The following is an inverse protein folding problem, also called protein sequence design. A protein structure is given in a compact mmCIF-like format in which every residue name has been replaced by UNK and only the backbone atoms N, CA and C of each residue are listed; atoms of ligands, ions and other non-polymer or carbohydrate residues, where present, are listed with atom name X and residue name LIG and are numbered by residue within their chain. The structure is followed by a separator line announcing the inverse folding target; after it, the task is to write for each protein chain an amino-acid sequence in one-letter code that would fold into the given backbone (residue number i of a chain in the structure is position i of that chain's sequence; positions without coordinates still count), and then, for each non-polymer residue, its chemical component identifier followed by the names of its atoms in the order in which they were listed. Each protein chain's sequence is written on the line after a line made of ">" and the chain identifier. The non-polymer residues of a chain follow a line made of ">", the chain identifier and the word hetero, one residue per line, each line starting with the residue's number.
data_IF_463545238485
#
_entry.id   IF_463545238485
#
_cell.length_a   1.000
_cell.length_b   1.000
_cell.length_c   1.000
_cell.angle_alpha   90.00
_cell.angle_beta   90.00
_cell.angle_gamma   90.00
#
_symmetry.space_group_name_H-M   'P 1'
#
loop_
_entity.id
_entity.type
_entity.pdbx_description
1 polymer ?
#
# COMPACT_ATOMS: atom_id res chain seq x y z
N UNK A 1 7.61 31.04 3.29
CA UNK A 1 6.96 30.60 4.05
C UNK A 1 7.17 28.70 4.11
N UNK A 2 7.73 27.72 3.85
CA UNK A 2 7.72 26.56 3.32
C UNK A 2 6.45 25.83 4.35
N UNK A 3 5.44 25.60 4.38
CA UNK A 3 4.24 25.18 4.67
C UNK A 3 5.00 23.44 4.85
N UNK A 4 4.72 23.32 6.27
CA UNK A 4 5.89 22.05 7.13
C UNK A 4 3.91 21.04 6.59
N UNK A 5 4.23 20.12 5.36
CA UNK A 5 3.11 19.63 5.31
C UNK A 5 3.28 17.83 5.95
N UNK A 6 3.10 18.15 7.12
CA UNK A 6 2.53 16.92 8.00
C UNK A 6 1.73 15.79 7.38
N UNK A 7 1.95 15.05 6.80
CA UNK A 7 0.90 13.93 6.05
C UNK A 7 0.55 13.03 7.73
N UNK A 8 -0.47 12.71 8.52
CA UNK A 8 -0.76 11.88 9.27
C UNK A 8 -0.63 11.01 9.08
N UNK A 9 -0.55 9.92 9.85
CA UNK A 9 -0.43 8.46 9.49
C UNK A 9 -1.69 7.77 8.93
N UNK A 10 -2.84 8.30 9.41
CA UNK A 10 -4.15 8.07 9.13
C UNK A 10 -4.35 8.54 7.16
N UNK A 11 -3.96 9.76 6.87
CA UNK A 11 -4.03 10.12 5.55
C UNK A 11 -2.65 9.57 4.61
N UNK A 12 -1.69 8.94 5.43
CA UNK A 12 -0.93 8.27 5.04
C UNK A 12 -1.61 7.23 4.30
N UNK A 13 -1.97 6.15 5.57
CA UNK A 13 -2.28 4.48 4.51
C UNK A 13 -3.74 4.97 4.28
N UNK A 14 -4.58 5.76 4.21
CA UNK A 14 -5.58 5.98 3.03
C UNK A 14 -5.50 6.01 1.92
N UNK A 15 -4.49 7.30 1.71
CA UNK A 15 -3.92 7.47 0.29
C UNK A 15 -3.10 6.45 -0.27
N UNK A 16 -2.59 5.55 0.54
CA UNK A 16 -1.58 4.33 -0.30
C UNK A 16 -2.72 3.38 -0.58
N UNK A 17 -3.55 3.21 0.69
CA UNK A 17 -4.56 1.89 0.41
C UNK A 17 -5.53 2.11 -0.92
N UNK A 18 -5.94 3.78 -1.52
CA UNK A 18 -6.58 3.95 -2.32
C UNK A 18 -5.82 3.78 -3.99
N UNK A 19 -4.58 4.25 -3.67
CA UNK A 19 -3.78 3.98 -5.14
C UNK A 19 -3.30 2.78 -5.37
N UNK A 20 -2.80 1.67 -4.22
CA UNK A 20 -2.81 0.37 -4.43
C UNK A 20 -4.09 -0.21 -5.47
N UNK A 21 -5.19 -0.17 -4.43
CA UNK A 21 -6.82 -0.42 -5.32
C UNK A 21 -6.36 0.04 -6.48
N UNK A 22 -6.64 1.42 -6.69
CA UNK A 22 -6.43 1.68 -8.43
C UNK A 22 -4.99 0.95 -9.23
N UNK A 23 -4.37 0.65 -8.72
CA UNK A 23 -3.17 0.04 -9.10
C UNK A 23 -4.01 -1.62 -10.01
N UNK A 24 -4.36 -1.79 -8.68
CA UNK A 24 -4.51 -3.52 -8.71
C UNK A 24 -5.94 -3.76 -10.12
N UNK A 25 -7.14 -2.52 -9.98
CA UNK A 25 -8.09 -2.57 -10.84
C UNK A 25 -7.56 -2.03 -12.26
N UNK A 26 -6.47 -1.34 -12.42
CA UNK A 26 -5.65 -1.13 -13.84
C UNK A 26 -4.76 -2.48 -13.64
N UNK A 27 -4.39 -3.26 -13.54
CA UNK A 27 -3.69 -4.52 -13.48
C UNK A 27 -4.88 -5.44 -14.35
N UNK A 28 -5.99 -5.41 -13.52
CA UNK A 28 -6.97 -6.23 -14.21
C UNK A 28 -7.32 -5.80 -15.39
N UNK A 29 -7.69 -4.86 -15.77
CA UNK A 29 -7.74 -4.52 -17.53
C UNK A 29 -6.97 -3.98 -18.48
N UNK A 30 -5.84 -4.33 -17.97
CA UNK A 30 -4.22 -4.27 -18.80
C UNK A 30 -4.69 -5.67 -19.82
N UNK A 31 -4.34 -4.99 -21.19
CA UNK A 31 -4.69 -5.39 -22.48
C UNK A 31 -3.10 -6.09 -22.85
N UNK A 32 -2.39 -5.83 -21.90
CA UNK A 32 -0.90 -6.60 -22.20
C UNK A 32 -0.36 -7.25 -21.29
N UNK A 33 0.65 -8.29 -21.18
CA UNK A 33 1.11 -8.78 -19.71
C UNK A 33 2.24 -7.69 -19.19
N UNK A 34 2.71 -7.09 -20.02
CA UNK A 34 4.00 -6.16 -20.03
C UNK A 34 3.26 -4.94 -18.98
N UNK A 35 2.35 -4.61 -19.37
CA UNK A 35 1.17 -3.13 -18.71
C UNK A 35 0.92 -4.14 -17.27
N UNK A 36 0.61 -5.13 -17.47
CA UNK A 36 -0.15 -5.54 -16.16
C UNK A 36 0.70 -5.84 -15.26
N UNK A 37 2.06 -6.54 -15.85
CA UNK A 37 3.23 -7.04 -14.48
C UNK A 37 3.46 -5.32 -14.34
N UNK A 38 3.92 -4.43 -14.57
CA UNK A 38 4.32 -3.07 -14.26
C UNK A 38 2.73 -2.42 -13.42
N UNK A 39 2.08 -2.38 -13.78
CA UNK A 39 1.00 -2.12 -12.62
C UNK A 39 0.76 -2.69 -11.36
N UNK A 40 0.78 -4.30 -11.61
CA UNK A 40 1.28 -4.96 -9.96
C UNK A 40 2.49 -4.26 -9.51
N UNK A 41 3.60 -4.22 -10.00
CA UNK A 41 4.96 -3.95 -9.62
C UNK A 41 4.82 -2.63 -8.87
N UNK A 42 3.81 -1.85 -8.82
CA UNK A 42 3.76 -0.64 -8.94
C UNK A 42 2.43 -0.54 -7.42
N UNK A 43 1.94 -1.57 -7.30
CA UNK A 43 1.46 -1.93 -6.18
C UNK A 43 1.86 -2.14 -5.36
N UNK A 44 2.82 -3.14 -5.60
CA UNK A 44 4.06 -3.59 -4.54
C UNK A 44 4.89 -2.61 -4.32
N UNK A 45 5.24 -1.67 -4.83
CA UNK A 45 6.67 -0.93 -4.48
C UNK A 45 6.00 0.37 -3.70
N UNK A 46 3.93 0.70 -4.09
CA UNK A 46 3.72 1.69 -3.07
C UNK A 46 3.45 0.85 -1.47
N UNK A 47 3.23 -0.25 -1.65
CA UNK A 47 2.77 -0.95 -0.62
C UNK A 47 4.54 -0.74 0.56
N UNK A 48 5.62 -1.43 -0.08
CA UNK A 48 7.16 -1.29 0.27
C UNK A 48 7.46 0.33 0.78
N UNK A 49 6.79 1.14 0.23
CA UNK A 49 7.18 2.67 0.73
C UNK A 49 5.96 2.97 1.94
N UNK A 50 4.86 2.46 1.75
CA UNK A 50 4.09 3.03 2.86
C UNK A 50 4.33 1.90 4.34
N UNK A 51 5.06 1.05 4.18
CA UNK A 51 5.49 -0.43 5.03
C UNK A 51 6.49 -0.10 5.95
N UNK A 52 7.59 1.12 5.19
CA UNK A 52 8.92 1.75 5.88
C UNK A 52 8.64 2.53 6.98
N UNK A 53 7.33 3.81 6.58
CA UNK A 53 6.75 4.71 7.21
C UNK A 53 6.42 3.97 8.34
N UNK A 54 5.84 2.91 8.63
CA UNK A 54 5.28 1.69 9.52
C UNK A 54 6.28 1.26 10.47
N UNK A 55 6.83 0.69 9.76
CA UNK A 55 8.44 0.41 10.52
C UNK A 55 8.98 1.28 11.47
N UNK A 56 9.01 2.91 11.41
CA UNK A 56 9.44 3.80 11.73
C UNK A 56 8.42 3.92 12.92
N UNK A 57 7.50 4.14 12.66
CA UNK A 57 6.35 4.59 13.49
C UNK A 57 6.30 3.01 15.11
N UNK A 58 6.44 2.24 14.30
CA UNK A 58 6.40 0.70 15.41
C UNK A 58 7.56 1.06 16.62
N UNK A 59 8.62 1.80 16.07
CA UNK A 59 9.93 1.81 16.79
C UNK A 59 9.54 2.19 18.56
N UNK A 60 8.30 3.17 18.36
CA UNK A 60 7.99 4.41 19.21
C UNK A 60 6.67 4.00 19.93
N UNK A 61 5.65 3.30 19.49
CA UNK A 61 4.50 2.85 19.52
C UNK A 61 4.01 2.33 20.69
N UNK A 62 2.92 2.51 21.41
CA UNK A 62 2.51 1.41 22.20
C UNK A 62 1.38 0.48 21.76
N UNK A 63 1.11 -0.47 23.00
CA UNK A 63 0.55 -1.72 22.29
C UNK A 63 -0.96 -1.35 21.12
N UNK A 64 -2.07 -0.72 21.83
CA UNK A 64 -2.73 -0.17 20.63
C UNK A 64 -2.65 0.30 19.75
N UNK A 65 -1.36 1.04 19.09
CA UNK A 65 -1.02 1.63 17.77
C UNK A 65 -0.57 0.36 17.55
N UNK A 66 0.26 -0.01 17.96
CA UNK A 66 0.72 -1.58 17.10
C UNK A 66 -0.10 -2.10 16.35
N UNK A 67 -0.76 -2.40 17.78
CA UNK A 67 -2.39 -3.24 16.89
C UNK A 67 -3.27 -2.75 15.50
N UNK A 68 -3.11 -1.12 15.55
CA UNK A 68 -3.60 -0.50 14.49
C UNK A 68 -2.59 -0.40 13.19
N UNK A 69 -1.63 -0.83 13.86
CA UNK A 69 -0.41 -0.51 12.45
C UNK A 69 -0.31 -2.67 11.71
N UNK A 70 -0.63 -3.03 12.87
CA UNK A 70 -0.47 -4.46 12.28
C UNK A 70 -2.02 -4.71 11.44
N UNK A 71 -2.86 -4.02 11.93
CA UNK A 71 -4.12 -4.53 11.45
C UNK A 71 -4.42 -3.63 9.96
N UNK A 72 -3.58 -2.65 9.72
CA UNK A 72 -3.70 -1.81 8.31
C UNK A 72 -2.41 -2.85 7.31
N UNK A 73 -1.02 -3.50 8.20
CA UNK A 73 -0.59 -4.06 7.26
C UNK A 73 -1.28 -5.36 6.89
N UNK A 74 -1.82 -6.31 7.60
CA UNK A 74 -2.56 -7.07 7.17
C UNK A 74 -3.93 -6.78 6.13
N UNK A 75 -4.39 -5.54 5.74
CA UNK A 75 -5.45 -5.17 5.01
C UNK A 75 -4.55 -4.46 3.89
N UNK A 76 -3.64 -3.94 3.85
CA UNK A 76 -3.08 -3.25 2.74
C UNK A 76 -1.98 -5.06 1.71
N UNK A 77 -1.29 -5.47 2.50
CA UNK A 77 -1.03 -6.60 1.96
C UNK A 77 -2.00 -7.66 1.44
N UNK A 78 -3.48 -7.86 1.83
CA UNK A 78 -4.21 -8.32 1.38
C UNK A 78 -4.48 -7.93 0.02
N UNK A 79 -4.36 -6.72 0.08
CA UNK A 79 -4.75 -5.75 -1.75
C UNK A 79 -3.39 -6.68 -2.77
N UNK A 80 -2.46 -5.99 -2.33
CA UNK A 80 -1.47 -6.61 -3.13
C UNK A 80 -1.55 -7.65 -3.49
N UNK A 81 -1.37 -8.26 -2.91
CA UNK A 81 -1.59 -10.32 -3.04
C UNK A 81 -2.86 -10.56 -4.09
N UNK A 82 -3.86 -9.61 -3.93
CA UNK A 82 -4.91 -9.94 -4.94
C UNK A 82 -4.63 -9.87 -6.45
N UNK A 83 -3.63 -8.99 -6.51
CA UNK A 83 -3.45 -8.52 -7.48
C UNK A 83 -2.43 -9.70 -8.29
N UNK A 84 -1.77 -10.19 -7.63
CA UNK A 84 -1.00 -11.13 -7.97
C UNK A 84 -1.33 -12.58 -8.34
N UNK A 85 -2.44 -13.45 -7.94
CA UNK A 85 -3.52 -13.86 -8.15
C UNK A 85 -4.39 -13.87 -9.42
N UNK A 86 -4.29 -12.95 -10.18
CA UNK A 86 -5.03 -12.58 -11.41
C UNK A 86 -4.01 -13.01 -12.51
N UNK A 87 -2.30 -13.28 -12.27
CA UNK A 87 -1.86 -13.37 -13.05
C UNK A 87 -1.91 -14.95 -13.42
N UNK A 88 -2.19 -15.71 -12.77
CA UNK A 88 -2.25 -17.21 -12.78
C UNK A 88 -3.83 -17.78 -13.08
N UNK A 89 -4.76 -16.82 -13.53
CA UNK A 89 -6.62 -17.02 -14.05
C UNK A 89 -6.34 -17.29 -15.79
#
# INVERSE_FOLDING_TARGET
>A
MMDNHSISYRQLTTTAERHIRDYVALATTAGDEIERAAMRASAVSLFAFWLSFVNSARKTANEATLQELNGDERRLLALVRSAEATAHA
#
